data_IF_158141528156
#
_entry.id   IF_158141528156
#
_cell.length_a   1.000
_cell.length_b   1.000
_cell.length_c   1.000
_cell.angle_alpha   90.00
_cell.angle_beta   90.00
_cell.angle_gamma   90.00
#
_symmetry.space_group_name_H-M   'P 1'
#
loop_
_entity.id
_entity.type
_entity.pdbx_description
1 polymer ?
#
# COMPACT_ATOMS: atom_id res chain seq x y z
N UNK A 1 46.75 19.33 -46.67
CA UNK A 1 45.14 19.55 -46.63
C UNK A 1 45.01 18.74 -46.05
N UNK A 2 44.59 18.20 -44.89
CA UNK A 2 43.89 16.42 -44.45
C UNK A 2 42.66 16.73 -44.34
N UNK A 3 41.27 16.35 -44.70
CA UNK A 3 40.34 16.17 -43.64
C UNK A 3 39.83 15.75 -42.59
N UNK A 4 39.48 16.51 -42.07
CA UNK A 4 38.50 16.16 -40.18
C UNK A 4 37.24 15.31 -40.70
N UNK A 5 37.98 13.98 -39.77
CA UNK A 5 36.99 13.10 -39.53
C UNK A 5 36.16 13.29 -38.06
N UNK A 6 34.82 13.70 -38.53
CA UNK A 6 34.00 14.39 -37.19
C UNK A 6 33.07 13.09 -36.58
N UNK A 7 33.52 12.51 -35.91
CA UNK A 7 33.01 11.11 -35.35
C UNK A 7 31.81 11.99 -34.41
N UNK A 8 30.71 11.72 -34.83
CA UNK A 8 29.75 11.53 -33.57
C UNK A 8 29.18 10.80 -33.88
N UNK A 9 29.60 10.00 -32.96
CA UNK A 9 28.80 8.69 -31.95
C UNK A 9 27.82 9.66 -31.54
N UNK A 10 26.55 9.31 -31.91
CA UNK A 10 25.23 9.82 -31.19
C UNK A 10 24.29 8.24 -30.76
N UNK A 11 25.60 8.28 -29.73
CA UNK A 11 24.98 7.31 -28.16
C UNK A 11 23.61 7.78 -27.90
N UNK A 12 22.96 6.55 -28.69
CA UNK A 12 21.76 6.18 -28.32
C UNK A 12 21.03 5.98 -26.82
N UNK A 13 21.22 6.34 -26.05
CA UNK A 13 21.01 5.94 -24.68
C UNK A 13 19.57 5.91 -24.51
N UNK A 14 18.82 4.81 -24.61
CA UNK A 14 17.21 4.77 -24.66
C UNK A 14 17.37 5.63 -23.17
N UNK A 15 16.52 6.51 -22.82
CA UNK A 15 15.92 6.82 -21.55
C UNK A 15 16.01 6.09 -20.41
N UNK A 16 16.11 6.81 -19.53
CA UNK A 16 16.37 6.06 -17.93
C UNK A 16 14.85 5.60 -18.12
N UNK A 17 14.54 4.28 -17.81
CA UNK A 17 13.26 3.92 -17.49
C UNK A 17 12.25 4.31 -16.30
N UNK A 18 11.65 5.94 -16.24
CA UNK A 18 10.91 6.15 -15.49
C UNK A 18 10.44 5.46 -15.05
N UNK A 19 10.75 4.26 -14.43
CA UNK A 19 9.47 3.42 -12.95
C UNK A 19 8.95 4.34 -12.80
N UNK A 20 7.30 4.30 -14.03
CA UNK A 20 6.23 4.68 -13.64
C UNK A 20 5.96 4.26 -13.00
N UNK A 21 6.17 4.72 -11.14
CA UNK A 21 5.46 4.16 -10.31
C UNK A 21 3.89 4.97 -10.68
N UNK A 22 3.32 3.82 -10.99
CA UNK A 22 2.01 4.32 -11.11
C UNK A 22 1.71 4.75 -10.06
N UNK A 23 1.08 6.11 -9.74
CA UNK A 23 0.53 6.43 -8.70
C UNK A 23 -0.90 5.99 -8.61
N UNK A 24 -0.79 4.20 -8.25
CA UNK A 24 -1.77 3.62 -7.40
C UNK A 24 -2.31 3.97 -6.40
N UNK A 25 -2.65 5.27 -6.00
CA UNK A 25 -3.64 6.31 -5.55
C UNK A 25 -5.00 6.98 -6.45
N UNK A 26 -4.79 5.81 -6.87
CA UNK A 26 -6.61 5.44 -7.42
C UNK A 26 -7.34 5.59 -6.38
N UNK A 27 -7.35 6.13 -5.87
CA UNK A 27 -8.14 5.99 -4.59
C UNK A 27 -9.73 5.40 -4.37
N UNK A 28 -9.51 4.32 -4.64
CA UNK A 28 -10.22 3.60 -4.15
C UNK A 28 -9.96 4.01 -2.12
N UNK A 29 -10.96 4.06 -1.92
CA UNK A 29 -10.81 4.24 -0.22
C UNK A 29 -10.09 3.05 0.33
N UNK A 30 -9.15 3.33 0.97
CA UNK A 30 -8.59 1.99 1.17
C UNK A 30 -9.09 1.72 2.61
N UNK A 31 -10.13 0.75 2.76
CA UNK A 31 -10.59 0.32 3.96
C UNK A 31 -9.91 -0.80 4.22
N UNK A 32 -9.95 -1.24 5.83
CA UNK A 32 -9.41 -2.26 6.32
C UNK A 32 -10.31 -2.72 7.18
N UNK A 33 -10.83 -4.08 7.22
CA UNK A 33 -11.47 -4.99 7.93
C UNK A 33 -10.91 -4.96 9.12
N UNK A 34 -11.09 -4.81 10.40
CA UNK A 34 -10.72 -5.02 11.76
C UNK A 34 -11.07 -5.75 12.45
N UNK A 35 -11.21 -7.54 12.75
CA UNK A 35 -11.26 -8.44 13.60
C UNK A 35 -11.07 -8.66 15.00
N UNK A 36 -11.83 -8.33 15.66
CA UNK A 36 -11.86 -8.59 17.02
C UNK A 36 -11.55 -9.54 17.19
N UNK A 37 -10.62 -10.62 17.96
CA UNK A 37 -10.51 -11.73 18.67
C UNK A 37 -10.69 -12.00 20.03
N UNK A 38 -11.38 -13.41 20.32
CA UNK A 38 -10.88 -13.64 21.57
C UNK A 38 -9.90 -14.11 22.31
N UNK A 39 -9.35 -13.96 23.21
CA UNK A 39 -8.16 -14.11 24.16
C UNK A 39 -7.87 -15.45 24.06
N UNK A 40 -8.79 -16.48 24.43
CA UNK A 40 -8.91 -17.84 24.74
C UNK A 40 -8.62 -18.40 23.56
N UNK A 41 -9.52 -18.67 23.12
CA UNK A 41 -9.79 -19.29 21.04
C UNK A 41 -9.30 -18.55 20.21
N UNK A 42 -8.90 -17.41 19.91
CA UNK A 42 -8.45 -16.38 19.12
C UNK A 42 -9.82 -16.43 17.98
N UNK A 43 -11.04 -16.71 18.18
CA UNK A 43 -12.38 -16.61 17.34
C UNK A 43 -12.50 -15.30 17.56
N UNK A 44 -13.27 -14.99 16.24
CA UNK A 44 -13.29 -13.45 15.90
C UNK A 44 -14.86 -13.50 16.61
N UNK A 45 -14.87 -12.09 17.19
CA UNK A 45 -16.12 -11.75 18.47
C UNK A 45 -16.57 -10.63 17.57
N UNK A 46 -16.02 -9.77 17.13
CA UNK A 46 -16.35 -8.43 16.04
C UNK A 46 -15.27 -8.37 15.08
N UNK A 47 -16.30 -7.40 13.74
CA UNK A 47 -15.66 -7.30 12.82
C UNK A 47 -15.97 -5.70 12.30
N UNK A 48 -15.39 -5.06 12.10
CA UNK A 48 -15.55 -3.53 12.05
C UNK A 48 -14.90 -3.08 10.36
N UNK A 49 -15.23 -2.52 9.42
CA UNK A 49 -14.78 -2.04 8.25
C UNK A 49 -14.83 -0.39 8.54
N UNK A 50 -12.59 -0.05 8.53
CA UNK A 50 -12.71 1.07 8.68
C UNK A 50 -11.64 1.70 7.60
N UNK A 51 -11.64 3.04 7.68
CA UNK A 51 -10.81 3.66 6.86
C UNK A 51 -9.44 3.97 7.04
N UNK A 52 -8.35 3.78 6.36
CA UNK A 52 -7.13 3.96 6.22
C UNK A 52 -6.63 4.91 7.86
N UNK A 53 -7.29 6.37 8.00
CA UNK A 53 -7.39 7.41 8.89
C UNK A 53 -7.65 6.82 10.29
N UNK A 54 -8.47 5.66 10.50
CA UNK A 54 -9.04 5.34 11.57
C UNK A 54 -8.41 4.02 12.35
N UNK A 55 -7.46 3.67 11.24
CA UNK A 55 -6.95 2.13 11.48
C UNK A 55 -5.89 2.14 12.82
N UNK A 56 -5.14 3.69 12.87
CA UNK A 56 -4.00 3.44 13.96
C UNK A 56 -4.54 4.20 15.03
N UNK A 57 -5.70 4.38 15.49
CA UNK A 57 -6.50 4.69 16.62
C UNK A 57 -7.43 3.86 17.37
N UNK A 58 -7.80 2.85 16.43
CA UNK A 58 -8.12 1.26 16.58
C UNK A 58 -7.27 0.55 17.26
N UNK A 59 -6.07 0.20 16.56
CA UNK A 59 -4.79 -0.07 17.38
C UNK A 59 -4.07 0.50 18.44
N UNK A 60 -3.87 1.93 18.74
CA UNK A 60 -3.59 2.13 19.92
C UNK A 60 -5.12 2.38 21.30
N UNK A 61 -6.17 1.87 20.82
CA UNK A 61 -7.28 1.57 21.82
C UNK A 61 -6.93 0.41 22.03
N UNK A 62 -6.78 -0.64 20.61
CA UNK A 62 -6.50 -1.97 21.49
C UNK A 62 -5.61 -2.66 22.03
N UNK A 63 -4.72 -1.88 21.68
CA UNK A 63 -3.27 -2.20 22.63
C UNK A 63 -3.25 -1.71 24.25
N UNK A 64 -4.01 -0.62 23.99
CA UNK A 64 -4.53 0.18 25.97
C UNK A 64 -4.87 -0.78 26.70
N UNK A 65 -6.41 -1.56 26.38
CA UNK A 65 -6.34 -2.84 27.01
C UNK A 65 -6.82 -3.95 26.60
N UNK A 66 -5.54 -3.75 25.69
CA UNK A 66 -4.91 -5.76 25.93
C UNK A 66 -5.48 -6.59 25.15
N UNK A 67 -7.01 -5.67 23.81
CA UNK A 67 -7.36 -6.58 23.23
C UNK A 67 -6.69 -7.27 21.82
N UNK A 68 -6.89 -8.48 21.69
CA UNK A 68 -6.66 -9.16 20.73
C UNK A 68 -7.09 -8.23 19.49
N UNK A 69 -6.41 -8.12 18.19
CA UNK A 69 -7.00 -7.71 16.83
C UNK A 69 -6.48 -8.06 15.55
N UNK A 70 -7.00 -8.64 14.68
CA UNK A 70 -6.65 -8.62 13.65
C UNK A 70 -6.60 -7.71 12.44
N UNK A 71 -6.23 -7.69 11.28
CA UNK A 71 -6.58 -6.48 10.61
C UNK A 71 -5.76 -6.55 9.17
N UNK A 72 -7.11 -6.80 8.24
CA UNK A 72 -6.86 -7.15 6.47
C UNK A 72 -7.22 -6.03 5.99
N UNK A 73 -6.49 -6.04 5.08
CA UNK A 73 -7.15 -5.25 3.71
C UNK A 73 -8.53 -5.65 3.53
N UNK A 74 -9.56 -4.64 3.85
CA UNK A 74 -10.88 -5.19 3.11
C UNK A 74 -11.60 -5.02 1.82
N UNK A 75 -11.21 -6.04 1.27
CA UNK A 75 -11.70 -6.35 -0.30
C UNK A 75 -13.14 -5.64 -0.56
N UNK A 76 -12.38 -4.02 -1.62
CA UNK A 76 -13.15 -3.74 -1.95
C UNK A 76 -13.49 -4.62 -3.51
N UNK A 77 -14.65 -5.35 -3.01
CA UNK A 77 -15.35 -6.18 -4.28
C UNK A 77 -15.01 -5.48 -5.49
N UNK A 78 -14.09 -5.81 -6.93
CA UNK A 78 -13.61 -5.61 -7.71
C UNK A 78 -14.74 -5.46 -8.70
N UNK A 79 -15.98 -4.85 -8.92
CA UNK A 79 -17.16 -4.55 -9.29
C UNK A 79 -16.82 -4.34 -10.40
#
# INVERSE_FOLDING_TARGET
MHPVEHVRNTDGHPSPVVLQQEDQTKGEALRFEIMRLDDVDGTAVDSTVVDAASVNRIVQQAASIGQRIYIRPAEIAAL
#
